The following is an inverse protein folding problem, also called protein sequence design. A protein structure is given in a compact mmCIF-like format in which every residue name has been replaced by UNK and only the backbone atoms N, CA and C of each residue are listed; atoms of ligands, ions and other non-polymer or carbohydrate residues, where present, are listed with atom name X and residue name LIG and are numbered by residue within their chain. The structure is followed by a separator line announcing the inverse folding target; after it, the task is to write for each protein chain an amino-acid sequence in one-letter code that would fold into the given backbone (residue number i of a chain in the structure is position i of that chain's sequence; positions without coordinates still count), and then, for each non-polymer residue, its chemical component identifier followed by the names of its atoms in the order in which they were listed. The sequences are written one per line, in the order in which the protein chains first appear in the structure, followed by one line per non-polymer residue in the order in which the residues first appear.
data_IF_428098815655
#
_entry.id   IF_428098815655
#
_cell.length_a   1.000
_cell.length_b   1.000
_cell.length_c   1.000
_cell.angle_alpha   90.00
_cell.angle_beta   90.00
_cell.angle_gamma   90.00
#
_symmetry.space_group_name_H-M   'P 1'
#
loop_
_entity.id
_entity.type
_entity.pdbx_description
1 polymer ?
#
# COMPACT_ATOMS: atom_id res chain seq x y z
N UNK A 1 -2.55 -20.89 8.88
CA UNK A 1 -1.21 -20.41 8.08
C UNK A 1 -1.36 -21.54 6.98
N UNK A 2 -0.94 -22.83 6.44
CA UNK A 2 -1.51 -23.49 5.33
C UNK A 2 -2.39 -22.87 4.47
N UNK A 3 -3.21 -22.41 4.58
CA UNK A 3 -4.27 -21.61 3.77
C UNK A 3 -4.02 -20.70 3.60
N UNK A 4 -3.50 -19.43 4.30
CA UNK A 4 -2.08 -18.34 3.25
C UNK A 4 -1.32 -18.66 2.68
N UNK A 5 -0.33 -19.81 3.31
CA UNK A 5 0.53 -20.04 1.74
C UNK A 5 0.03 -20.86 0.43
N UNK A 6 -1.31 -21.54 0.37
CA UNK A 6 -1.83 -21.80 -0.68
C UNK A 6 -2.29 -20.91 -1.18
N UNK A 7 -3.42 -19.81 -0.32
CA UNK A 7 -3.80 -18.39 -1.55
C UNK A 7 -2.13 -17.93 -2.01
N UNK A 8 -0.90 -17.70 -1.53
CA UNK A 8 -0.39 -16.83 -2.01
C UNK A 8 0.18 -17.75 -3.29
N UNK A 9 0.44 -19.51 -3.29
CA UNK A 9 1.33 -20.43 -4.20
C UNK A 9 0.15 -20.13 -5.40
N UNK A 10 -1.04 -20.21 -4.95
CA UNK A 10 -2.07 -20.24 -6.45
C UNK A 10 -2.08 -18.91 -7.16
N UNK A 11 -2.03 -18.19 -6.49
CA UNK A 11 -1.71 -16.44 -7.03
C UNK A 11 -0.38 -16.12 -7.66
N UNK A 12 0.65 -16.75 -7.57
CA UNK A 12 2.26 -16.52 -8.00
C UNK A 12 2.40 -16.44 -9.50
N UNK A 13 1.28 -17.07 -9.90
CA UNK A 13 1.77 -16.63 -11.59
C UNK A 13 1.09 -16.12 -12.31
N UNK A 14 0.34 -15.54 -11.03
CA UNK A 14 -0.27 -14.00 -11.72
C UNK A 14 1.05 -12.81 -11.88
N UNK A 15 2.21 -12.85 -11.58
CA UNK A 15 3.27 -11.88 -11.10
C UNK A 15 3.42 -11.61 -12.94
N UNK A 16 3.58 -12.85 -13.57
CA UNK A 16 4.04 -13.14 -14.94
C UNK A 16 2.76 -12.30 -16.07
N UNK A 17 1.59 -12.18 -15.49
CA UNK A 17 0.13 -11.68 -15.90
C UNK A 17 -0.56 -13.18 -16.32
N UNK A 18 -1.59 -12.83 -16.46
CA UNK A 18 -3.07 -13.35 -16.43
C UNK A 18 -3.16 -13.98 -17.77
N UNK A 19 -2.72 -13.46 -19.29
CA UNK A 19 -2.48 -14.08 -20.62
C UNK A 19 -1.79 -15.03 -20.41
N UNK A 20 -0.70 -15.50 -19.80
CA UNK A 20 0.35 -16.48 -19.35
C UNK A 20 -0.38 -17.94 -18.61
N UNK A 21 -1.65 -17.64 -17.95
CA UNK A 21 -2.34 -18.60 -17.33
C UNK A 21 -3.39 -19.57 -18.23
N UNK A 22 -2.93 -20.59 -18.55
CA UNK A 22 -3.55 -21.54 -20.04
C UNK A 22 -5.44 -21.94 -19.10
N UNK A 23 -5.22 -22.56 -18.16
CA UNK A 23 -6.52 -22.88 -17.04
C UNK A 23 -6.63 -22.36 -16.20
N UNK A 24 -6.71 -20.56 -15.64
CA UNK A 24 -7.03 -20.34 -14.93
C UNK A 24 -8.25 -20.57 -13.38
N UNK A 25 -7.76 -20.39 -12.54
CA UNK A 25 -8.55 -20.65 -11.13
C UNK A 25 -9.48 -19.69 -10.82
N UNK A 26 -10.62 -19.90 -10.67
CA UNK A 26 -11.66 -18.63 -10.29
C UNK A 26 -11.13 -17.45 -9.29
N UNK A 27 -10.22 -17.90 -8.28
CA UNK A 27 -9.16 -16.90 -7.46
C UNK A 27 -8.46 -16.33 -8.33
N UNK A 28 -7.76 -16.95 -9.52
CA UNK A 28 -6.91 -15.76 -10.21
C UNK A 28 -7.61 -15.15 -11.23
N UNK A 29 -8.59 -16.12 -11.92
CA UNK A 29 -9.79 -14.87 -12.34
C UNK A 29 -10.29 -13.17 -11.79
N UNK A 30 -10.53 -13.76 -10.73
CA UNK A 30 -11.22 -12.53 -9.69
C UNK A 30 -10.03 -11.76 -9.78
N UNK A 31 -9.05 -12.17 -9.09
CA UNK A 31 -7.66 -11.49 -9.27
C UNK A 31 -7.37 -10.79 -10.11
N UNK A 32 -7.52 -11.28 -10.88
CA UNK A 32 -6.35 -10.31 -12.15
C UNK A 32 -7.54 -9.19 -12.47
N UNK A 33 -9.01 -9.40 -12.69
CA UNK A 33 -10.06 -8.38 -13.10
C UNK A 33 -9.89 -6.67 -11.80
N UNK A 34 -9.02 -6.87 -10.86
CA UNK A 34 -9.09 -5.60 -9.87
C UNK A 34 -7.64 -5.88 -9.60
N UNK A 35 -6.21 -5.92 -10.02
CA UNK A 35 -5.38 -6.50 -9.40
C UNK A 35 -4.34 -5.38 -8.00
N UNK A 36 -4.54 -4.18 -8.69
CA UNK A 36 -4.04 -3.28 -7.75
C UNK A 36 -5.03 -3.32 -6.49
N UNK A 37 -6.69 -4.01 -6.18
CA UNK A 37 -7.22 -4.24 -5.02
C UNK A 37 -6.81 -5.68 -4.49
N UNK A 38 -6.90 -6.72 -5.64
CA UNK A 38 -6.57 -8.08 -4.82
C UNK A 38 -5.39 -8.81 -4.97
N UNK A 39 -4.34 -8.18 -5.61
CA UNK A 39 -3.19 -9.12 -5.61
C UNK A 39 -2.31 -9.23 -4.34
N UNK A 40 -2.11 -9.98 -3.89
CA UNK A 40 -0.66 -9.99 -2.58
C UNK A 40 0.33 -9.38 -2.90
N UNK A 41 0.64 -9.76 -4.01
CA UNK A 41 2.32 -8.96 -4.39
C UNK A 41 2.19 -7.76 -4.73
N UNK A 42 2.07 -6.74 -3.98
CA UNK A 42 2.08 -5.43 -3.59
C UNK A 42 2.82 -4.39 -5.00
N UNK A 43 3.94 -5.20 -4.92
CA UNK A 43 5.02 -4.74 -6.13
C UNK A 43 4.85 -5.01 -7.31
N UNK A 44 3.73 -5.90 -7.73
CA UNK A 44 3.27 -6.68 -9.35
C UNK A 44 1.89 -6.06 -9.55
N UNK A 45 1.74 -5.03 -8.56
CA UNK A 45 0.25 -4.47 -9.02
C UNK A 45 0.24 -3.28 -9.88
N UNK A 46 -0.42 -3.19 -10.91
CA UNK A 46 -0.34 -2.36 -12.22
C UNK A 46 0.12 -0.78 -11.80
N UNK A 47 -0.66 -0.11 -10.79
CA UNK A 47 -0.26 1.04 -10.27
C UNK A 47 1.16 1.00 -9.67
N UNK A 48 1.96 -0.19 -8.89
CA UNK A 48 2.90 0.17 -8.27
C UNK A 48 3.88 -0.11 -9.46
N UNK A 49 4.00 -1.29 -10.53
CA UNK A 49 4.77 -1.39 -11.78
C UNK A 49 5.02 0.14 -12.65
N UNK A 50 3.70 0.53 -12.52
CA UNK A 50 4.40 2.01 -13.26
C UNK A 50 4.95 2.82 -12.55
N UNK A 51 4.40 3.34 -11.44
CA UNK A 51 5.13 3.95 -10.52
C UNK A 51 6.57 3.97 -10.08
N UNK A 52 6.89 2.67 -9.96
CA UNK A 52 8.58 2.19 -10.08
C UNK A 52 9.48 2.39 -10.90
N UNK A 53 11.25 2.20 -10.84
CA UNK A 53 11.73 2.32 -11.83
C UNK A 53 12.51 4.18 -11.98
N UNK A 54 13.63 4.22 -13.26
CA UNK A 54 14.06 5.05 -13.38
C UNK A 54 13.04 6.10 -14.13
N UNK A 55 13.18 7.61 -13.76
CA UNK A 55 12.39 8.53 -13.96
C UNK A 55 10.97 8.62 -13.67
N UNK A 56 10.68 7.47 -12.90
CA UNK A 56 9.15 7.34 -12.27
C UNK A 56 8.90 7.74 -10.60
N UNK A 57 8.13 7.90 -10.28
CA UNK A 57 7.21 8.55 -8.63
C UNK A 57 8.18 8.40 -7.49
N UNK A 58 9.12 6.56 -7.48
CA UNK A 58 9.82 6.34 -7.02
C UNK A 58 10.97 5.99 -6.81
N UNK A 59 11.72 6.91 -7.94
CA UNK A 59 12.75 7.01 -8.53
C UNK A 59 13.80 7.02 -7.32
N UNK A 60 14.58 6.48 -7.10
CA UNK A 60 15.61 7.15 -6.10
C UNK A 60 16.35 8.28 -6.25
N UNK A 61 16.66 8.87 -6.99
CA UNK A 61 17.42 9.69 -7.40
C UNK A 61 16.99 11.26 -6.96
N UNK A 62 15.35 11.20 -6.65
CA UNK A 62 14.32 12.30 -6.34
C UNK A 62 13.84 11.91 -4.92
N UNK A 63 13.77 10.57 -4.87
CA UNK A 63 12.88 10.46 -3.68
C UNK A 63 12.92 10.44 -2.81
N UNK A 64 14.30 11.29 -2.61
CA UNK A 64 14.63 12.04 -0.81
C UNK A 64 14.30 13.44 -0.88
N UNK A 65 13.83 14.23 -1.69
CA UNK A 65 13.59 15.61 -2.46
C UNK A 65 12.13 15.84 -1.62
N UNK A 66 11.81 17.20 -1.21
CA UNK A 66 10.44 17.24 -0.92
C UNK A 66 9.40 16.81 -2.14
N UNK A 67 10.25 17.14 -3.64
CA UNK A 67 9.29 16.88 -4.90
C UNK A 67 8.96 15.80 -5.11
N UNK A 68 10.23 13.96 -4.36
CA UNK A 68 9.86 12.92 -4.16
C UNK A 68 8.51 12.64 -3.52
N UNK A 69 8.80 13.41 -1.92
CA UNK A 69 7.79 13.16 -1.39
C UNK A 69 6.18 13.95 -2.01
N UNK A 70 6.14 14.77 -2.33
CA UNK A 70 4.97 15.46 -3.56
C UNK A 70 4.68 14.22 -4.16
N UNK A 71 5.39 13.68 -5.45
CA UNK A 71 5.31 12.93 -6.45
C UNK A 71 4.69 11.20 -5.04
N UNK A 72 5.16 10.71 -4.26
CA UNK A 72 4.59 9.94 -3.25
C UNK A 72 3.24 10.04 -3.11
N UNK A 73 2.95 11.93 -2.72
CA UNK A 73 1.54 11.96 -1.99
C UNK A 73 0.57 12.05 -3.15
N UNK A 74 0.93 12.64 -4.38
CA UNK A 74 0.08 12.74 -5.23
C UNK A 74 -0.32 11.03 -5.90
N UNK A 75 0.65 10.30 -6.09
CA UNK A 75 0.45 8.83 -6.01
C UNK A 75 -0.24 8.34 -5.18
N UNK A 76 0.09 8.39 -3.60
CA UNK A 76 -1.11 7.67 -2.67
C UNK A 76 -2.16 8.20 -2.42
N UNK A 77 -2.36 9.31 -2.77
CA UNK A 77 -3.46 10.24 -1.80
C UNK A 77 -4.36 10.57 -3.69
N UNK A 78 -3.84 10.82 -5.10
CA UNK A 78 -5.02 11.46 -5.72
C UNK A 78 -4.84 10.26 -6.71
N UNK A 79 -3.31 9.14 -7.49
CA UNK A 79 -4.02 8.94 -9.01
C UNK A 79 -3.86 7.60 -8.78
N UNK A 80 -3.23 6.79 -7.43
CA UNK A 80 -3.34 5.38 -7.25
C UNK A 80 -4.49 4.50 -7.67
N UNK A 81 -4.28 3.56 -8.46
CA UNK A 81 -5.76 2.98 -8.73
C UNK A 81 -6.38 3.64 -9.77
N UNK A 82 -6.39 4.57 -10.27
CA UNK A 82 -6.54 5.22 -11.02
C UNK A 82 -6.23 4.72 -12.87
N UNK A 83 -6.91 5.40 -13.72
CA UNK A 83 -6.90 5.08 -15.31
C UNK A 83 -5.40 5.99 -15.51
N UNK A 84 -5.37 7.24 -14.97
CA UNK A 84 -4.35 8.18 -14.95
C UNK A 84 -3.06 8.09 -14.40
N UNK A 85 -3.41 7.41 -13.11
CA UNK A 85 -1.79 6.69 -12.74
C UNK A 85 -1.71 5.78 -13.26
N UNK A 86 -1.79 5.07 -14.32
CA UNK A 86 -1.34 4.02 -15.09
C UNK A 86 -0.35 4.56 -16.74
N UNK A 87 -0.64 5.65 -16.83
CA UNK A 87 0.05 6.22 -17.77
C UNK A 87 1.10 7.01 -17.08
N UNK A 88 2.16 7.15 -18.42
CA UNK A 88 3.62 7.61 -18.20
C UNK A 88 3.66 9.29 -18.00
N UNK A 89 2.22 9.49 -18.14
CA UNK A 89 1.94 11.12 -17.57
C UNK A 89 1.59 11.12 -16.18
N UNK A 90 1.51 10.66 -15.61
CA UNK A 90 1.87 10.98 -13.88
C UNK A 90 2.57 10.15 -12.88
N UNK A 91 3.74 10.30 -13.82
CA UNK A 91 4.88 9.40 -13.23
C UNK A 91 5.72 10.69 -12.19
N UNK A 92 5.73 11.67 -12.23
CA UNK A 92 6.80 12.79 -11.79
C UNK A 92 6.69 13.92 -12.45
N UNK A 93 6.03 14.54 -11.30
CA UNK A 93 5.70 16.06 -11.22
C UNK A 93 7.08 17.34 -10.44
N UNK A 94 7.75 17.85 -11.08
CA UNK A 94 8.27 19.15 -10.58
C UNK A 94 7.24 20.50 -9.66
N UNK A 95 6.31 20.39 -9.85
CA UNK A 95 5.45 21.81 -9.36
C UNK A 95 3.48 21.16 -9.39
N UNK A 96 2.98 21.91 -8.43
CA UNK A 96 1.06 21.94 -8.86
C UNK A 96 0.86 22.17 -10.92
N UNK A 97 1.65 23.22 -11.29
CA UNK A 97 1.84 23.50 -12.11
C UNK A 97 1.91 22.42 -13.15
N UNK A 98 3.09 21.69 -13.12
CA UNK A 98 3.13 20.88 -13.93
C UNK A 98 2.46 19.61 -14.24
N UNK A 99 1.52 19.14 -12.52
CA UNK A 99 0.80 18.13 -12.48
C UNK A 99 -0.46 18.50 -13.36
N UNK A 100 -1.24 19.46 -12.91
CA UNK A 100 -1.95 20.67 -14.02
C UNK A 100 -2.06 20.67 -15.07
N UNK A 101 -0.60 20.69 -15.97
CA UNK A 101 -0.76 20.25 -17.50
C UNK A 101 -0.31 18.93 -18.03
N UNK A 102 -0.34 18.30 -16.99
CA UNK A 102 -0.29 17.10 -17.57
C UNK A 102 -2.06 16.64 -17.57
N UNK A 103 -2.51 16.86 -16.44
CA UNK A 103 -4.28 16.37 -16.43
C UNK A 103 -4.84 17.45 -17.73
N UNK A 104 -4.48 18.45 -18.08
CA UNK A 104 -4.82 19.00 -18.92
C UNK A 104 -4.81 18.74 -20.29
N UNK A 105 -4.04 17.65 -20.37
CA UNK A 105 -4.14 16.71 -21.86
C UNK A 105 -4.83 16.00 -22.14
N UNK A 106 -6.03 15.73 -21.18
CA UNK A 106 -7.31 15.05 -21.17
C UNK A 106 -8.52 15.68 -20.61
N UNK A 107 -8.93 16.40 -21.68
CA UNK A 107 -10.11 18.03 -21.31
C UNK A 107 -11.02 16.97 -21.14
N UNK A 108 -11.37 16.06 -21.63
CA UNK A 108 -12.84 15.40 -21.61
C UNK A 108 -13.06 14.22 -20.72
N UNK A 109 -11.81 14.35 -19.84
CA UNK A 109 -11.48 12.75 -18.89
C UNK A 109 -12.73 13.31 -17.82
N UNK A 110 -13.63 12.34 -17.18
CA UNK A 110 -14.14 12.46 -15.67
C UNK A 110 -12.99 12.25 -14.60
N UNK A 111 -13.67 13.06 -13.71
CA UNK A 111 -12.84 12.79 -12.22
C UNK A 111 -12.16 11.49 -11.33
N UNK A 112 -12.82 10.74 -11.74
CA UNK A 112 -12.61 9.04 -11.72
C UNK A 112 -11.33 8.85 -12.14
N UNK A 113 -11.21 9.14 -13.46
CA UNK A 113 -9.90 8.90 -14.29
C UNK A 113 -8.83 9.51 -13.69
N UNK A 114 -8.71 10.29 -13.37
CA UNK A 114 -7.22 11.25 -12.54
C UNK A 114 -7.39 10.68 -11.10
N UNK A 115 -8.59 10.08 -10.34
CA UNK A 115 -8.87 9.79 -9.06
C UNK A 115 -9.52 8.94 -8.77
N UNK A 116 -9.36 7.38 -8.46
CA UNK A 116 -10.35 6.18 -7.93
C UNK A 116 -10.81 6.85 -6.69
N UNK A 117 -11.73 7.23 -6.21
CA UNK A 117 -12.32 7.37 -5.17
C UNK A 117 -12.49 5.49 -4.36
N UNK A 118 -12.18 4.42 -4.82
CA UNK A 118 -12.46 3.18 -3.89
C UNK A 118 -10.94 2.77 -3.91
N UNK A 119 -10.16 3.54 -4.27
CA UNK A 119 -9.01 2.85 -4.52
C UNK A 119 -8.47 1.67 -3.41
N UNK A 120 -8.78 2.28 -1.71
CA UNK A 120 -8.65 1.09 -0.99
C UNK A 120 -9.78 0.81 -0.17
N UNK A 121 -10.75 1.26 -0.53
CA UNK A 121 -12.09 0.32 0.22
C UNK A 121 -13.31 0.67 -0.43
N UNK A 122 -13.97 0.37 -0.49
CA UNK A 122 -15.75 0.36 -0.91
C UNK A 122 -16.29 1.49 -0.28
N UNK A 123 -16.08 2.42 0.71
CA UNK A 123 -16.31 4.33 0.65
C UNK A 123 -15.44 4.68 0.05
N UNK A 124 -16.28 5.55 -0.41
CA UNK A 124 -15.26 6.60 -0.95
C UNK A 124 -14.96 7.60 -0.25
N UNK A 125 -13.56 7.27 -0.70
CA UNK A 125 -12.83 8.99 0.09
C UNK A 125 -13.06 10.13 -0.44
N UNK A 126 -12.55 11.21 0.03
CA UNK A 126 -12.65 12.41 -0.47
C UNK A 126 -11.38 13.00 -0.80
N UNK A 127 -10.32 12.30 -1.54
CA UNK A 127 -9.14 12.11 -2.39
C UNK A 127 -10.03 12.43 -3.69
N UNK A 128 -9.31 13.57 -4.21
CA UNK A 128 -9.09 13.98 -5.41
C UNK A 128 -8.26 15.37 -6.24
N UNK A 129 -8.80 15.60 -7.07
CA UNK A 129 -7.44 16.70 -7.84
C UNK A 129 -6.86 17.66 -6.89
N UNK A 130 -7.88 18.41 -6.45
CA UNK A 130 -7.88 19.56 -5.91
C UNK A 130 -6.67 19.28 -4.28
N UNK A 131 -6.65 17.97 -4.14
CA UNK A 131 -5.84 18.50 -2.97
C UNK A 131 -3.87 18.74 -3.55
N UNK A 132 -3.73 18.63 -4.89
CA UNK A 132 -2.39 18.84 -5.35
C UNK A 132 -1.86 20.43 -4.91
N UNK A 133 -2.63 21.33 -4.52
CA UNK A 133 -2.13 22.41 -3.80
C UNK A 133 -1.45 22.42 -2.33
N UNK A 134 -2.66 21.82 -1.42
CA UNK A 134 -2.57 21.76 -0.06
C UNK A 134 -1.42 20.28 0.11
N UNK A 135 -1.20 19.53 -0.35
CA UNK A 135 -0.06 18.93 -0.65
C UNK A 135 1.30 19.63 -1.08
N UNK A 136 1.34 20.27 -1.96
CA UNK A 136 2.29 20.82 -2.31
C UNK A 136 2.95 22.22 -0.54
N UNK A 137 1.83 22.74 -0.86
CA UNK A 137 2.32 23.67 0.77
C UNK A 137 2.42 22.60 2.08
N UNK A 138 2.06 20.92 2.11
CA UNK A 138 2.13 20.54 3.00
C UNK A 138 3.84 20.28 3.22
N UNK A 139 4.08 19.66 1.81
CA UNK A 139 5.78 19.27 1.94
C UNK A 139 6.55 20.29 1.68
N UNK A 140 6.19 21.60 1.98
CA UNK A 140 6.90 22.88 2.01
C UNK A 140 7.51 23.18 3.49
N UNK A 141 6.02 23.01 4.64
CA UNK A 141 5.86 22.63 6.05
C UNK A 141 7.03 21.76 6.59
N UNK A 142 7.72 22.21 7.92
CA UNK A 142 8.34 21.44 8.81
C UNK A 142 7.38 20.56 9.29
N UNK A 143 7.55 19.50 9.47
CA UNK A 143 6.88 18.17 10.13
C UNK A 143 7.97 18.12 11.11
N UNK A 144 7.46 18.11 12.13
CA UNK A 144 8.16 17.81 13.41
C UNK A 144 9.25 18.61 13.85
N UNK A 145 9.34 20.09 13.15
CA UNK A 145 10.73 20.73 13.39
C UNK A 145 11.58 20.16 12.58
N UNK A 146 11.43 19.31 11.33
CA UNK A 146 12.65 19.07 10.61
C UNK A 146 11.99 19.00 8.89
N UNK A 147 12.74 18.78 8.08
CA UNK A 147 12.14 18.67 6.60
C UNK A 147 11.94 17.23 6.05
N UNK A 148 11.25 16.76 4.94
CA UNK A 148 11.42 15.24 4.66
C UNK A 148 12.79 15.51 4.00
N UNK A 149 13.77 16.34 3.52
CA UNK A 149 15.20 16.16 3.10
C UNK A 149 16.05 15.43 4.42
N UNK A 150 15.87 16.48 5.01
CA UNK A 150 16.85 16.11 6.62
C UNK A 150 16.13 14.49 7.58
N UNK A 151 15.23 14.45 7.24
CA UNK A 151 14.55 12.86 7.87
C UNK A 151 15.44 11.52 6.61
N UNK A 152 15.04 12.06 5.11
CA UNK A 152 15.63 10.91 4.18
C UNK A 152 16.81 10.38 4.16
N UNK A 153 18.00 11.73 3.88
CA UNK A 153 18.96 11.62 4.24
C UNK A 153 19.45 10.99 5.69
N UNK A 154 19.26 11.13 6.82
CA UNK A 154 19.29 10.62 8.20
C UNK A 154 20.32 9.13 8.03
N UNK A 155 21.20 9.18 8.69
CA UNK A 155 21.89 7.75 8.50
C UNK A 155 20.78 6.27 8.93
N UNK A 156 19.47 6.89 9.87
CA UNK A 156 18.84 5.87 10.30
C UNK A 156 17.45 6.62 10.22
N UNK A 157 16.40 6.24 8.92
CA UNK A 157 15.13 6.67 8.89
C UNK A 157 14.95 5.43 8.93
N UNK A 158 14.02 5.12 9.99
CA UNK A 158 13.28 3.78 10.34
C UNK A 158 12.09 3.51 9.71
N UNK A 159 11.23 2.87 9.13
CA UNK A 159 9.94 2.42 8.93
C UNK A 159 9.25 3.04 9.94
N UNK A 160 9.16 2.81 11.22
CA UNK A 160 8.38 3.60 12.22
C UNK A 160 8.19 5.25 11.93
N UNK A 161 9.26 5.69 11.84
CA UNK A 161 9.11 7.08 12.02
C UNK A 161 8.88 7.75 10.80
N UNK A 162 9.44 6.88 9.58
CA UNK A 162 8.27 7.51 8.20
C UNK A 162 6.79 7.53 8.50
N UNK A 163 6.28 5.95 8.96
CA UNK A 163 4.87 5.59 9.29
C UNK A 163 4.55 7.01 9.52
N UNK A 164 4.82 7.08 10.83
CA UNK A 164 4.74 8.37 11.94
C UNK A 164 4.17 9.59 11.30
N UNK A 165 5.33 9.58 10.43
CA UNK A 165 5.38 11.40 10.23
C UNK A 165 3.93 10.94 8.81
N UNK A 166 3.95 10.21 8.45
CA UNK A 166 3.09 10.05 6.94
C UNK A 166 1.78 9.92 7.42
N UNK A 167 1.50 9.27 8.45
CA UNK A 167 0.34 9.21 9.01
C UNK A 167 -0.20 10.30 10.57
N UNK A 168 1.06 11.20 10.50
CA UNK A 168 0.92 11.94 11.80
C UNK A 168 -0.62 12.41 12.50
N UNK A 169 -1.67 12.02 13.12
CA UNK A 169 -2.55 12.71 14.04
C UNK A 169 -3.42 13.33 13.58
N UNK A 170 -4.37 13.55 14.54
CA UNK A 170 -5.83 14.48 13.66
C UNK A 170 -5.42 16.15 14.08
N UNK A 171 -5.69 17.15 13.02
CA UNK A 171 -6.03 16.62 12.29
C UNK A 171 -4.08 15.87 11.70
N UNK A 172 -4.62 15.51 10.56
CA UNK A 172 -3.31 14.74 9.97
C UNK A 172 -2.54 15.82 9.11
N UNK A 173 -1.19 15.35 8.98
CA UNK A 173 -0.31 16.06 8.65
C UNK A 173 -0.31 16.51 6.82
N UNK A 174 -0.95 15.45 6.53
CA UNK A 174 -1.52 15.28 4.40
C UNK A 174 -3.03 15.18 4.43
N UNK A 175 -3.37 15.41 3.84
CA UNK A 175 -4.78 15.60 3.55
C UNK A 175 -5.20 14.07 3.10
N UNK A 176 -6.26 13.06 3.66
CA UNK A 176 -6.46 11.79 2.81
C UNK A 176 -5.41 10.87 3.21
N UNK A 177 -4.66 11.28 3.68
CA UNK A 177 -3.30 10.52 3.96
C UNK A 177 -3.70 9.86 5.35
N UNK A 178 -4.54 9.23 5.78
CA UNK A 178 -4.22 8.33 6.49
C UNK A 178 -3.56 7.00 7.41
N UNK A 179 -3.49 6.50 8.27
CA UNK A 179 -2.07 5.47 8.45
C UNK A 179 -2.81 4.41 7.45
N UNK A 180 -3.45 3.70 7.02
CA UNK A 180 -3.21 3.06 5.91
C UNK A 180 -2.02 3.50 4.52
N UNK A 181 -3.02 4.42 3.93
CA UNK A 181 -2.18 5.47 3.15
C UNK A 181 -0.67 5.95 3.53
N UNK A 182 -0.91 6.47 4.67
CA UNK A 182 0.64 6.84 5.46
C UNK A 182 2.06 5.04 5.64
N UNK A 183 1.12 4.24 5.77
CA UNK A 183 2.09 2.98 5.80
C UNK A 183 2.41 2.39 4.43
N UNK A 184 1.38 2.58 3.32
CA UNK A 184 1.41 1.89 2.18
C UNK A 184 2.95 2.71 1.59
N UNK A 185 2.79 4.57 1.65
CA UNK A 185 3.70 4.96 1.35
C UNK A 185 4.54 4.93 2.33
N UNK A 186 4.87 4.72 3.06
CA UNK A 186 6.36 4.57 3.64
C UNK A 186 6.79 2.77 3.12
N UNK A 187 5.95 2.08 2.52
CA UNK A 187 6.45 0.99 2.22
C UNK A 187 6.71 1.27 0.88
N UNK A 188 6.24 2.01 0.27
CA UNK A 188 6.71 2.87 -1.12
C UNK A 188 8.45 3.44 -1.32
N UNK A 189 8.44 3.57 0.00
CA UNK A 189 10.08 4.42 0.23
C UNK A 189 10.96 3.53 0.58
N UNK A 190 10.24 2.37 1.56
CA UNK A 190 11.75 0.87 1.56
C UNK A 190 12.11 0.31 0.18
N UNK A 191 10.89 0.45 -0.52
CA UNK A 191 11.32 -0.15 -1.91
C UNK A 191 12.26 0.50 -3.41
N UNK A 192 12.17 2.07 -2.95
CA UNK A 192 12.73 3.09 -3.25
C UNK A 192 14.21 3.15 -2.69
N UNK A 193 14.64 2.60 -1.68
CA UNK A 193 15.92 3.01 -0.95
C UNK A 193 16.17 4.00 0.06
N UNK A 194 14.80 4.71 0.08
CA UNK A 194 14.57 6.21 0.98
C UNK A 194 14.77 5.48 3.17
N UNK A 195 13.84 4.32 2.92
CA UNK A 195 13.34 3.79 4.60
C UNK A 195 14.05 2.55 4.86
N UNK A 196 14.83 2.79 6.07
CA UNK A 196 15.01 1.21 6.30
C UNK A 196 13.82 0.35 6.14
N UNK A 197 13.80 -1.16 5.57
CA UNK A 197 12.87 -2.03 5.85
C UNK A 197 12.76 -2.56 6.89
N UNK A 198 11.32 -2.50 7.39
CA UNK A 198 10.80 -2.79 8.67
C UNK A 198 11.17 -4.34 8.64
N UNK A 199 10.86 -4.51 10.29
CA UNK A 199 10.53 -6.02 10.25
C UNK A 199 9.69 -6.70 10.84
N UNK A 200 8.92 -7.99 11.19
CA UNK A 200 8.37 -8.21 11.07
C UNK A 200 7.31 -7.76 12.52
N UNK A 201 8.02 -7.73 13.45
CA UNK A 201 7.41 -6.87 14.55
C UNK A 201 7.12 -5.41 14.53
N UNK A 202 7.98 -4.95 13.90
CA UNK A 202 7.27 -3.10 13.17
C UNK A 202 6.10 -3.39 12.86
N UNK A 203 6.34 -4.40 11.81
CA UNK A 203 5.10 -4.38 10.88
C UNK A 203 3.36 -4.76 11.58
N UNK A 204 3.91 -5.95 12.39
CA UNK A 204 2.91 -6.65 13.48
C UNK A 204 2.37 -5.76 14.23
N UNK A 205 3.17 -4.66 15.23
CA UNK A 205 2.50 -3.46 15.39
C UNK A 205 1.67 -2.70 14.84
N UNK A 206 1.84 -1.97 13.88
CA UNK A 206 1.61 -0.95 12.68
C UNK A 206 0.28 -1.63 12.48
N UNK A 207 0.06 -3.15 12.03
CA UNK A 207 -0.49 -3.81 11.33
C UNK A 207 -2.43 -3.46 12.57
N UNK A 208 -1.73 -3.63 13.72
CA UNK A 208 -2.49 -3.69 15.20
C UNK A 208 -3.34 -1.66 15.12
N UNK A 209 -2.07 -1.01 14.48
CA UNK A 209 -2.51 0.25 15.18
C UNK A 209 -3.43 0.85 13.89
N UNK A 210 -3.24 0.15 12.28
CA UNK A 210 -4.23 0.38 11.35
C UNK A 210 -5.71 -0.24 11.90
N UNK A 211 -5.58 -1.35 12.23
CA UNK A 211 -6.56 -1.80 12.98
C UNK A 211 -7.56 -2.07 11.57
N UNK A 212 -7.18 -2.60 10.77
CA UNK A 212 -8.25 -2.99 9.22
C UNK A 212 -7.98 -4.50 8.54
N UNK A 213 -7.53 -4.01 7.63
CA UNK A 213 -7.63 -5.47 6.40
C UNK A 213 -6.60 -6.42 6.77
N UNK A 214 -5.66 -6.57 7.09
CA UNK A 214 -4.72 -7.04 7.64
C UNK A 214 -5.01 -8.28 9.09
N UNK A 215 -5.08 -7.01 10.06
CA UNK A 215 -6.25 -7.56 11.35
C UNK A 215 -7.24 -8.75 10.62
N UNK A 216 -8.14 -7.88 9.77
CA UNK A 216 -9.24 -9.00 9.31
C UNK A 216 -8.90 -10.46 9.39
N UNK A 217 -7.55 -10.61 8.21
CA UNK A 217 -7.19 -11.45 7.41
C UNK A 217 -6.61 -12.19 8.63
N UNK A 218 -5.90 -11.59 9.66
CA UNK A 218 -5.77 -12.89 10.58
C UNK A 218 -6.80 -13.60 11.51
N UNK A 219 -8.07 -12.80 11.58
CA UNK A 219 -9.43 -13.22 12.05
C UNK A 219 -9.79 -14.13 11.06
N UNK A 220 -9.80 -14.12 10.26
CA UNK A 220 -10.03 -15.04 8.85
C UNK A 220 -9.22 -16.32 8.55
N UNK A 221 -8.25 -16.27 9.15
CA UNK A 221 -7.25 -17.62 9.22
C UNK A 221 -7.89 -17.97 10.41
N UNK A 222 -8.12 -17.76 11.63
CA UNK A 222 -8.39 -18.08 12.93
C UNK A 222 -6.83 -17.78 13.74
N UNK A 223 -5.86 -17.21 13.32
CA UNK A 223 -5.22 -16.75 14.14
C UNK A 223 -4.63 -16.28 15.28
N UNK A 224 -5.99 -15.23 15.26
CA UNK A 224 -6.13 -14.37 16.45
C UNK A 224 -7.82 -14.48 16.90
N UNK A 225 -7.91 -14.10 17.85
CA UNK A 225 -9.14 -13.65 18.28
C UNK A 225 -10.21 -12.62 17.93
N UNK A 226 -11.69 -12.98 17.07
CA UNK A 226 -11.99 -12.14 15.96
C UNK A 226 -12.51 -10.85 17.00
N UNK A 227 -12.15 -9.29 16.36
CA UNK A 227 -12.46 -8.43 16.96
C UNK A 227 -14.46 -8.19 17.38
N UNK A 228 -14.30 -7.99 18.39
CA UNK A 228 -15.78 -7.34 18.92
C UNK A 228 -16.49 -5.81 18.18
N UNK A 229 -17.22 -5.76 17.85
CA UNK A 229 -17.87 -4.56 17.41
C UNK A 229 -17.90 -3.51 18.65
N UNK A 230 -17.32 -2.17 18.81
CA UNK A 230 -17.50 -1.25 19.83
C UNK A 230 -18.59 -0.35 19.81
N UNK A 231 -18.62 0.39 20.79
CA UNK A 231 -20.19 1.41 20.78
C UNK A 231 -20.20 2.62 19.69
N UNK A 232 -19.03 2.58 18.95
CA UNK A 232 -19.33 3.45 17.62
C UNK A 232 -18.71 2.74 16.54
N UNK A 233 -19.63 3.03 15.59
CA UNK A 233 -19.74 2.46 14.35
C UNK A 233 -18.18 1.71 13.53
N UNK A 234 -17.71 1.02 14.59
CA UNK A 234 -16.08 0.06 14.17
C UNK A 234 -15.86 -0.84 14.92
N UNK A 235 -14.84 -1.51 15.02
CA UNK A 235 -14.33 -2.73 15.80
C UNK A 235 -13.50 -2.09 16.72
N UNK A 236 -13.80 -2.94 17.78
CA UNK A 236 -12.47 -2.52 19.44
C UNK A 236 -10.88 -2.61 18.96
N UNK A 237 -9.86 -2.28 19.11
CA UNK A 237 -8.75 -2.57 19.02
C UNK A 237 -8.57 -4.04 19.62
N UNK A 238 -7.71 -4.78 18.79
CA UNK A 238 -7.08 -5.88 19.03
C UNK A 238 -5.90 -5.64 19.67
N UNK A 239 -5.80 -7.04 20.78
CA UNK A 239 -4.61 -6.74 21.74
C UNK A 239 -3.33 -6.98 20.55
N UNK A 240 -2.45 -5.77 21.11
CA UNK A 240 -1.07 -5.55 20.21
C UNK A 240 -0.23 -6.71 20.25
N UNK A 241 -0.32 -7.50 21.54
CA UNK A 241 0.80 -8.84 21.87
C UNK A 241 0.39 -9.87 20.97
N UNK A 242 -1.21 -10.23 20.85
CA UNK A 242 -2.02 -11.30 19.88
C UNK A 242 -1.50 -11.30 18.84
N UNK A 243 -1.50 -9.81 18.33
CA UNK A 243 -1.69 -9.06 16.55
C UNK A 243 -0.04 -9.39 16.05
N UNK A 244 1.16 -8.90 17.02
CA UNK A 244 2.27 -8.81 16.92
C UNK A 244 3.42 -10.50 17.25
N UNK A 245 2.79 -11.34 18.00
CA UNK A 245 3.26 -12.19 18.03
C UNK A 245 2.91 -13.76 16.71
N UNK A 246 1.28 -12.99 16.55
CA UNK A 246 0.39 -14.00 15.20
C UNK A 246 1.17 -13.61 13.81
N UNK A 247 1.49 -12.14 13.98
CA UNK A 247 1.70 -12.22 12.91
C UNK A 247 3.69 -12.26 12.54
N UNK A 248 4.12 -12.19 13.38
CA UNK A 248 5.29 -12.37 12.93
C UNK A 248 5.78 -14.23 13.05
N UNK A 249 4.89 -15.19 13.66
CA UNK A 249 4.76 -16.78 13.62
C UNK A 249 4.17 -16.66 12.32
N UNK A 250 3.13 -15.91 11.32
CA UNK A 250 3.27 -16.53 10.35
C UNK A 250 3.87 -15.87 9.28
N UNK A 251 4.72 -14.71 9.61
CA UNK A 251 5.83 -14.67 8.61
C UNK A 251 7.05 -15.50 8.20
N UNK A 252 7.47 -16.09 9.61
CA UNK A 252 8.50 -17.58 9.89
C UNK A 252 7.92 -18.66 9.29
N UNK A 253 6.39 -18.79 9.61
CA UNK A 253 5.71 -20.14 8.69
C UNK A 253 6.12 -19.86 7.39
N UNK A 254 5.84 -18.84 6.37
CA UNK A 254 5.93 -18.27 5.12
C UNK A 254 7.46 -18.39 4.48
N UNK A 255 8.23 -17.70 5.78
CA UNK A 255 9.87 -18.02 5.20
C UNK A 255 10.30 -19.37 5.13
N UNK A 256 10.20 -19.99 5.99
CA UNK A 256 10.40 -21.52 5.82
C UNK A 256 9.83 -22.86 5.01
N UNK A 257 8.30 -21.89 3.98
CA UNK A 257 7.76 -23.37 3.62
C UNK A 257 8.18 -22.90 1.96
N UNK A 258 7.80 -21.31 1.94
CA UNK A 258 8.32 -20.90 0.36
C UNK A 258 9.45 -20.61 -0.10
N UNK A 259 9.82 -21.43 -1.17
CA UNK A 259 11.20 -21.38 -1.73
C UNK A 259 12.09 -20.51 -1.91
N UNK A 260 13.19 -20.19 -2.40
CA UNK A 260 13.87 -19.32 -2.24
C UNK A 260 13.62 -18.42 -3.51
N UNK A 261 13.43 -18.80 -4.74
CA UNK A 261 12.36 -18.54 -6.19
C UNK A 261 11.42 -18.00 -5.62
N UNK A 262 10.54 -18.45 -5.03
CA UNK A 262 9.06 -18.29 -4.80
C UNK A 262 8.92 -16.58 -3.39
N UNK A 263 10.09 -16.18 -2.93
CA UNK A 263 9.99 -15.32 -1.93
C UNK A 263 10.71 -14.47 -3.01
N UNK A 264 11.87 -14.65 -3.86
CA UNK A 264 12.45 -13.63 -4.68
C UNK A 264 11.07 -12.97 -5.80
N UNK A 265 10.55 -14.20 -6.54
CA UNK A 265 9.79 -14.02 -7.23
C UNK A 265 7.92 -12.95 -6.58
N UNK A 266 8.38 -13.10 -5.61
CA UNK A 266 6.90 -12.67 -4.53
C UNK A 266 7.41 -11.09 -3.84
N UNK A 267 8.86 -10.94 -3.94
CA UNK A 267 9.46 -10.15 -3.60
C UNK A 267 8.94 -10.26 -1.68
N UNK A 268 9.33 -10.97 -1.07
CA UNK A 268 8.77 -11.54 0.05
C UNK A 268 9.25 -10.70 0.71
N UNK A 269 8.57 -9.89 1.67
CA UNK A 269 9.10 -9.39 3.29
C UNK A 269 7.93 -8.91 4.25
N UNK A 270 8.03 -8.53 5.48
CA UNK A 270 6.85 -8.38 6.48
C UNK A 270 5.44 -7.28 5.23
N UNK A 271 6.15 -6.74 4.77
CA UNK A 271 5.15 -5.38 3.54
C UNK A 271 4.30 -6.79 2.85
N UNK A 272 5.03 -7.54 2.36
CA UNK A 272 4.21 -8.11 1.52
C UNK A 272 3.52 -9.17 2.39
N UNK A 273 3.57 -9.69 2.98
CA UNK A 273 2.67 -10.20 4.01
C UNK A 273 1.36 -9.51 4.80
N UNK A 274 1.60 -8.67 5.23
CA UNK A 274 0.53 -7.47 5.95
C UNK A 274 -0.20 -7.45 4.13
N UNK A 275 0.01 -6.84 3.05
CA UNK A 275 -0.80 -6.70 2.07
C UNK A 275 -1.17 -8.01 1.46
N UNK A 276 -1.00 -8.96 1.41
CA UNK A 276 -1.28 -10.66 1.19
C UNK A 276 -2.38 -10.86 2.40
N UNK A 277 -2.64 -10.18 3.28
CA UNK A 277 -3.67 -10.60 4.89
C UNK A 277 -4.62 -9.46 4.84
N UNK A 278 -4.20 -7.79 3.90
CA UNK A 278 -5.36 -7.18 3.84
C UNK A 278 -6.03 -7.54 2.47
N UNK A 279 -5.63 -8.58 1.71
CA UNK A 279 -6.74 -9.28 0.48
C UNK A 279 -7.02 -10.48 0.46
N UNK A 280 -6.61 -10.79 1.26
CA UNK A 280 -7.44 -12.32 1.58
C UNK A 280 -9.00 -12.24 2.08
N UNK A 281 -9.31 -11.33 2.58
CA UNK A 281 -10.13 -11.05 3.32
C UNK A 281 -11.41 -10.70 2.43
N UNK A 282 -10.77 -10.24 1.41
CA UNK A 282 -11.43 -9.74 0.07
C UNK A 282 -12.51 -10.61 -0.79
N UNK A 283 -11.45 -11.93 -0.61
CA UNK A 283 -11.29 -13.10 -1.71
C UNK A 283 -12.15 -14.52 -0.68
N UNK A 284 -11.49 -14.57 0.09
CA UNK A 284 -12.23 -15.26 1.26
C UNK A 284 -13.90 -15.10 1.64
N UNK A 285 -13.71 -13.25 1.86
CA UNK A 285 -14.83 -13.01 2.30
C UNK A 285 -16.23 -13.07 1.64
N UNK A 286 -15.82 -13.07 0.51
CA UNK A 286 -16.87 -12.90 -0.78
C UNK A 286 -17.83 -13.72 -1.40
N UNK A 287 -17.38 -15.14 -0.81
CA UNK A 287 -18.68 -15.95 -1.45
C UNK A 287 -17.56 -16.69 -2.98
N UNK A 288 -16.16 -15.91 -3.04
CA UNK A 288 -15.39 -16.78 -4.26
C UNK A 288 -14.38 -17.49 -3.90
N UNK A 289 -13.88 -17.35 -2.37
CA UNK A 289 -13.09 -18.62 -1.97
C UNK A 289 -14.19 -19.50 -1.11
N UNK A 290 -14.51 -20.40 -1.62
CA UNK A 290 -15.27 -21.65 -0.36
C UNK A 290 -13.95 -22.28 -0.49
N UNK A 291 -14.36 -22.84 0.83
CA UNK A 291 -13.55 -23.57 1.38
C UNK A 291 -13.74 -24.71 1.29
#
# INVERSE_FOLDING_TARGET
MNRFLGYLVELEPLIDGFSNISDPSLLQSTVAKNADFLLPFREHGPSRTQARGPSRTFDPSHAKTRTGLFNGLLFRGITFSSEFGRQPAANFHDSPSAFTAACAQYPDAASDFFCNPYAYSRRKSKRNVSLVGEYWAAVMERGHGQTWETMANAAKFSFTDCYKFLSGGRPGHFKEIGSLAGFLLAADFVYAGVVAAPTAEEVGTIIRDINKGAVKGLEVLHLITPRTRGSKRGYRMADVEEVRAKFVRLYKFLDQKLTDAQKVRMVFDAIMVENGLCKITRVVGGKIYVL
#
